data_IF_901110951800
#
_entry.id   IF_901110951800
#
_cell.length_a   1.000
_cell.length_b   1.000
_cell.length_c   1.000
_cell.angle_alpha   90.00
_cell.angle_beta   90.00
_cell.angle_gamma   90.00
#
_symmetry.space_group_name_H-M   'P 1'
#
loop_
_entity.id
_entity.type
_entity.pdbx_description
1 polymer ?
#
# COMPACT_ATOMS: atom_id res chain seq x y z
N UNK A 1 -58.27 5.44 -22.72
CA UNK A 1 -58.83 4.32 -21.73
C UNK A 1 -59.63 5.30 -20.66
N UNK A 2 -60.46 5.55 -20.63
CA UNK A 2 -60.98 4.42 -19.24
C UNK A 2 -60.66 4.60 -17.73
N UNK A 3 -61.34 5.32 -16.87
CA UNK A 3 -62.96 5.46 -16.71
C UNK A 3 -62.98 5.73 -14.63
N UNK A 4 -63.83 7.15 -14.97
CA UNK A 4 -64.72 7.17 -13.51
C UNK A 4 -63.32 7.47 -11.97
N UNK A 5 -63.84 8.50 -11.38
CA UNK A 5 -65.02 9.44 -11.33
C UNK A 5 -65.67 8.68 -9.79
N UNK A 6 -66.00 9.43 -9.38
CA UNK A 6 -67.06 9.29 -8.23
C UNK A 6 -67.48 10.46 -7.51
N UNK A 7 -67.92 11.48 -7.99
CA UNK A 7 -69.57 12.48 -7.35
C UNK A 7 -70.46 11.87 -6.70
N UNK A 8 -70.81 12.71 -5.93
CA UNK A 8 -72.63 12.79 -5.51
C UNK A 8 -72.68 11.66 -4.28
N UNK A 9 -73.75 12.35 -3.27
CA UNK A 9 -74.82 13.71 -3.15
C UNK A 9 -75.31 13.31 -1.77
N UNK A 10 -75.67 14.73 -1.46
CA UNK A 10 -76.81 15.08 -0.59
C UNK A 10 -77.24 14.54 0.75
N UNK A 11 -77.40 15.18 1.82
CA UNK A 11 -78.38 15.51 2.44
C UNK A 11 -79.64 14.96 2.96
N UNK A 12 -79.94 15.47 4.06
CA UNK A 12 -80.90 14.87 4.95
C UNK A 12 -81.03 14.19 6.17
N UNK A 13 -81.51 15.25 7.23
CA UNK A 13 -81.92 14.86 8.41
C UNK A 13 -83.35 14.14 8.67
N UNK A 14 -83.33 13.41 9.40
CA UNK A 14 -84.64 12.98 9.80
C UNK A 14 -84.09 12.07 10.87
N UNK A 15 -84.34 12.39 12.16
CA UNK A 15 -84.84 12.27 13.73
C UNK A 15 -85.13 10.90 14.26
N UNK A 16 -85.07 10.37 15.33
CA UNK A 16 -85.34 9.88 16.44
C UNK A 16 -85.47 7.98 16.38
N UNK A 17 -85.45 7.45 17.47
CA UNK A 17 -85.77 6.42 18.18
C UNK A 17 -86.33 5.28 17.41
N UNK A 18 -85.73 3.92 18.29
CA UNK A 18 -84.85 3.61 19.43
C UNK A 18 -84.65 1.94 19.42
N UNK A 19 -83.52 2.24 20.30
CA UNK A 19 -83.47 0.58 21.16
C UNK A 19 -83.48 -1.25 20.66
N UNK A 20 -81.84 -1.29 20.59
CA UNK A 20 -81.90 -2.45 21.78
C UNK A 20 -80.52 -3.01 20.83
N UNK A 21 -79.48 -3.12 21.52
CA UNK A 21 -78.28 -3.78 21.16
C UNK A 21 -76.86 -3.58 22.31
N UNK A 22 -76.55 -4.19 23.22
CA UNK A 22 -75.63 -3.56 24.33
C UNK A 22 -74.25 -3.52 23.72
N UNK A 23 -73.90 -2.46 24.28
CA UNK A 23 -72.12 -2.13 24.08
C UNK A 23 -72.56 -1.31 25.53
N UNK A 24 -71.56 -1.94 26.43
CA UNK A 24 -70.45 -1.31 27.83
C UNK A 24 -70.28 -0.37 27.45
N UNK A 25 -70.98 0.84 27.68
CA UNK A 25 -69.94 2.29 27.15
C UNK A 25 -68.74 2.22 28.34
N UNK A 26 -67.27 2.31 27.46
CA UNK A 26 -66.37 2.48 28.44
C UNK A 26 -66.64 3.78 29.20
N UNK A 27 -67.26 4.32 29.90
CA UNK A 27 -66.80 6.15 30.01
C UNK A 27 -64.85 6.04 30.01
N UNK A 28 -64.51 6.83 28.61
CA UNK A 28 -63.56 7.37 29.02
C UNK A 28 -63.94 8.69 29.66
N UNK A 29 -62.84 8.44 31.27
CA UNK A 29 -62.87 9.75 31.73
C UNK A 29 -62.32 11.31 30.49
N UNK A 30 -62.92 11.88 30.86
CA UNK A 30 -62.67 13.50 29.86
C UNK A 30 -61.00 13.70 30.58
N UNK A 31 -60.00 14.09 30.27
CA UNK A 31 -58.85 14.24 30.76
C UNK A 31 -58.80 15.92 31.32
N UNK A 32 -58.49 15.80 32.76
CA UNK A 32 -58.73 16.96 33.59
C UNK A 32 -57.56 18.27 32.88
N UNK A 33 -58.15 19.12 32.19
CA UNK A 33 -57.00 20.01 31.58
C UNK A 33 -56.89 21.49 32.58
N UNK A 34 -56.24 21.86 33.22
CA UNK A 34 -56.16 23.23 33.79
C UNK A 34 -55.10 24.00 32.91
N UNK A 35 -55.90 25.77 33.30
CA UNK A 35 -55.16 26.66 32.55
C UNK A 35 -53.95 27.25 33.41
N UNK A 36 -52.46 27.54 33.15
CA UNK A 36 -51.66 28.15 33.81
C UNK A 36 -50.70 29.42 33.34
N UNK A 37 -50.33 30.04 34.01
CA UNK A 37 -49.07 31.42 33.04
C UNK A 37 -48.00 30.75 32.83
N UNK A 38 -47.66 30.62 31.47
CA UNK A 38 -46.08 30.62 31.41
C UNK A 38 -44.98 31.68 31.73
N UNK A 39 -44.24 31.26 32.68
CA UNK A 39 -43.27 32.06 33.99
C UNK A 39 -42.55 33.12 32.92
N UNK A 40 -42.02 32.76 31.79
CA UNK A 40 -41.04 33.47 31.15
C UNK A 40 -41.38 34.30 30.23
N UNK A 41 -42.83 34.62 29.11
CA UNK A 41 -43.26 35.35 28.40
C UNK A 41 -45.07 35.44 28.72
N UNK A 42 -45.26 34.84 30.10
CA UNK A 42 -46.86 35.51 30.42
C UNK A 42 -47.94 34.90 29.30
N UNK A 43 -47.93 33.79 28.63
CA UNK A 43 -48.86 33.43 27.51
C UNK A 43 -49.56 32.09 28.65
N UNK A 44 -51.00 32.63 28.60
CA UNK A 44 -51.50 31.00 28.90
C UNK A 44 -51.42 29.64 28.29
N UNK A 45 -51.04 28.79 28.77
CA UNK A 45 -50.94 27.26 28.46
C UNK A 45 -51.64 26.42 28.96
N UNK A 46 -52.86 25.53 28.43
CA UNK A 46 -53.38 24.32 29.05
C UNK A 46 -52.42 23.15 29.23
N UNK A 47 -53.02 22.32 30.17
CA UNK A 47 -52.14 21.23 30.62
C UNK A 47 -52.80 20.30 31.08
N UNK A 48 -52.40 19.32 30.29
CA UNK A 48 -53.46 17.98 30.64
C UNK A 48 -52.55 16.97 32.10
N UNK A 49 -53.65 17.01 32.97
CA UNK A 49 -53.15 15.83 33.86
C UNK A 49 -52.76 14.51 33.81
N UNK A 50 -51.70 13.94 34.71
CA UNK A 50 -51.10 12.39 33.79
C UNK A 50 -51.53 11.74 34.96
N UNK A 51 -52.75 11.63 34.70
CA UNK A 51 -53.08 9.71 36.14
C UNK A 51 -51.94 8.56 35.31
N UNK A 52 -50.87 8.68 36.73
CA UNK A 52 -50.20 7.35 36.20
C UNK A 52 -49.63 6.98 34.88
N UNK A 53 -49.63 7.53 33.84
CA UNK A 53 -49.35 7.08 32.23
C UNK A 53 -48.03 7.28 32.25
N UNK A 54 -46.82 7.08 31.92
CA UNK A 54 -45.18 7.19 31.49
C UNK A 54 -45.45 8.36 30.32
N UNK A 55 -45.31 9.57 30.62
CA UNK A 55 -44.94 10.34 29.64
C UNK A 55 -43.61 10.92 29.13
N UNK A 56 -43.02 11.30 28.05
CA UNK A 56 -41.95 11.65 27.28
C UNK A 56 -41.19 13.11 28.34
N UNK A 57 -40.44 12.49 29.00
CA UNK A 57 -39.07 13.92 29.30
C UNK A 57 -38.41 15.00 28.40
N UNK A 58 -38.67 16.26 28.77
CA UNK A 58 -37.96 17.04 27.75
C UNK A 58 -36.56 17.12 27.47
N UNK A 59 -35.91 15.80 28.48
CA UNK A 59 -34.16 15.59 28.18
C UNK A 59 -34.29 14.37 26.96
N UNK A 60 -35.33 13.30 27.52
CA UNK A 60 -35.64 12.62 25.88
C UNK A 60 -36.17 12.96 24.61
N UNK A 61 -36.99 14.17 24.72
CA UNK A 61 -37.74 14.26 23.41
C UNK A 61 -36.64 15.46 22.62
N UNK A 62 -35.76 15.77 23.43
CA UNK A 62 -35.14 16.68 22.52
C UNK A 62 -33.69 16.46 22.96
N UNK A 63 -33.42 14.72 23.55
CA UNK A 63 -32.09 14.86 23.55
C UNK A 63 -30.79 15.07 24.06
N UNK A 64 -31.35 15.98 24.98
CA UNK A 64 -30.49 17.01 25.91
C UNK A 64 -30.67 16.61 27.67
N UNK A 65 -29.19 16.41 27.75
CA UNK A 65 -28.87 16.38 29.47
C UNK A 65 -29.76 17.06 30.24
N UNK A 66 -29.63 17.13 31.35
CA UNK A 66 -30.13 17.97 32.44
C UNK A 66 -29.72 19.80 32.32
N UNK A 67 -31.22 20.55 31.80
CA UNK A 67 -30.16 21.63 32.09
C UNK A 67 -30.77 22.59 33.51
N UNK A 68 -29.46 23.03 33.42
CA UNK A 68 -30.19 23.97 35.11
C UNK A 68 -31.43 24.70 35.55
N UNK A 69 -32.27 24.55 36.07
CA UNK A 69 -33.35 25.24 36.66
C UNK A 69 -34.73 24.76 35.84
N UNK A 70 -34.57 23.95 35.45
CA UNK A 70 -35.24 23.00 33.84
C UNK A 70 -35.61 21.52 34.11
N UNK A 71 -37.13 21.49 35.33
CA UNK A 71 -37.49 20.14 35.43
C UNK A 71 -38.76 19.79 34.67
N UNK A 72 -39.02 18.51 34.71
CA UNK A 72 -40.52 17.89 33.95
C UNK A 72 -41.61 18.00 35.32
N UNK A 73 -42.47 18.43 34.86
CA UNK A 73 -43.75 17.98 35.59
C UNK A 73 -44.15 17.09 35.78
N UNK A 74 -44.47 15.94 37.27
CA UNK A 74 -44.90 15.06 37.48
C UNK A 74 -46.16 14.96 37.59
N UNK A 75 -46.88 15.51 37.28
CA UNK A 75 -48.55 15.24 37.10
C UNK A 75 -49.41 16.11 35.83
N UNK A 76 -48.63 16.51 34.73
CA UNK A 76 -48.83 17.75 34.35
C UNK A 76 -47.93 17.68 32.92
N UNK A 77 -48.86 17.16 31.77
CA UNK A 77 -48.37 17.34 30.12
C UNK A 77 -49.13 18.29 29.27
N UNK A 78 -47.76 18.70 28.39
CA UNK A 78 -48.61 19.63 27.17
C UNK A 78 -49.51 19.25 25.98
N UNK A 79 -49.51 17.44 26.33
CA UNK A 79 -50.16 16.70 25.26
C UNK A 79 -50.12 15.46 25.81
N UNK A 80 -51.15 14.53 24.89
CA UNK A 80 -51.27 13.30 25.18
C UNK A 80 -49.78 12.32 25.20
N UNK A 81 -48.73 12.98 25.27
CA UNK A 81 -46.86 11.84 24.76
C UNK A 81 -46.44 12.78 25.68
N UNK A 82 -45.81 14.18 25.77
CA UNK A 82 -45.13 14.92 26.75
C UNK A 82 -45.16 15.67 27.82
N UNK A 83 -44.38 15.28 28.74
CA UNK A 83 -44.31 16.36 30.06
C UNK A 83 -44.19 17.33 30.18
N UNK A 84 -45.16 18.12 30.79
CA UNK A 84 -44.82 19.96 31.05
C UNK A 84 -43.32 20.11 31.68
N UNK A 85 -43.09 20.83 30.80
CA UNK A 85 -41.84 21.45 31.66
C UNK A 85 -41.87 22.59 32.63
N UNK A 86 -40.92 22.58 33.78
CA UNK A 86 -41.22 23.68 35.03
C UNK A 86 -39.68 24.50 34.73
N UNK A 87 -39.78 25.90 35.00
CA UNK A 87 -38.52 26.00 35.11
C UNK A 87 -38.39 27.12 36.34
N UNK A 88 -37.54 27.10 37.46
CA UNK A 88 -37.43 27.88 38.77
C UNK A 88 -39.02 27.03 39.40
N UNK A 89 -39.03 25.51 38.90
CA UNK A 89 -40.75 25.65 39.87
C UNK A 89 -41.89 25.96 39.47
N UNK A 90 -41.65 26.49 38.46
CA UNK A 90 -43.40 27.14 37.68
C UNK A 90 -43.29 26.91 36.45
N UNK A 91 -44.56 26.48 35.60
CA UNK A 91 -44.89 25.80 34.34
C UNK A 91 -44.25 27.21 33.23
N UNK A 92 -43.76 26.64 31.93
CA UNK A 92 -43.07 27.26 30.73
C UNK A 92 -44.32 26.65 29.51
N UNK A 93 -44.00 27.59 28.64
CA UNK A 93 -44.80 26.59 27.66
C UNK A 93 -43.90 26.15 26.76
N UNK A 94 -44.49 25.30 25.41
CA UNK A 94 -43.43 24.74 24.59
C UNK A 94 -42.39 25.07 23.82
N UNK A 95 -43.24 26.74 23.19
CA UNK A 95 -42.00 27.91 22.57
C UNK A 95 -40.94 28.08 23.25
N UNK A 96 -40.61 28.30 24.77
CA UNK A 96 -40.32 29.09 25.80
C UNK A 96 -39.17 27.85 26.36
N UNK A 97 -39.20 26.72 26.02
CA UNK A 97 -38.89 25.46 26.83
C UNK A 97 -37.98 24.90 25.25
N UNK A 98 -38.75 24.76 23.73
CA UNK A 98 -37.40 24.57 22.83
C UNK A 98 -36.69 26.19 22.84
N UNK A 99 -36.79 27.17 22.58
CA UNK A 99 -35.98 28.43 22.78
C UNK A 99 -34.74 28.35 24.02
N UNK A 100 -35.11 27.72 25.78
CA UNK A 100 -34.46 27.35 26.58
C UNK A 100 -33.22 26.11 25.73
N UNK A 101 -33.53 24.88 25.43
CA UNK A 101 -33.00 24.03 24.54
C UNK A 101 -31.98 24.30 23.20
N UNK A 102 -32.27 25.47 22.56
CA UNK A 102 -31.23 25.57 21.33
C UNK A 102 -30.61 26.37 22.52
N UNK A 103 -30.52 27.45 23.27
CA UNK A 103 -29.54 27.93 24.49
C UNK A 103 -28.51 27.33 24.54
N UNK A 104 -29.05 26.56 25.02
CA UNK A 104 -28.26 25.19 26.02
C UNK A 104 -27.43 24.31 24.80
N UNK A 105 -28.13 23.91 23.75
CA UNK A 105 -27.54 23.42 22.57
C UNK A 105 -26.31 24.08 21.91
N UNK A 106 -26.85 25.48 21.67
CA UNK A 106 -25.95 26.28 21.38
C UNK A 106 -24.37 26.67 22.07
N UNK A 107 -24.74 27.08 23.78
CA UNK A 107 -23.69 26.48 24.45
C UNK A 107 -22.61 25.45 24.60
N UNK A 108 -23.12 24.23 24.05
CA UNK A 108 -22.63 23.09 24.65
C UNK A 108 -22.25 22.32 23.25
N UNK A 109 -22.89 23.00 21.99
CA UNK A 109 -22.33 22.18 20.86
C UNK A 109 -20.64 22.84 20.76
N UNK A 110 -19.65 21.89 21.47
CA UNK A 110 -18.35 22.11 21.18
C UNK A 110 -18.20 22.32 19.75
N UNK A 111 -17.41 23.53 19.65
CA UNK A 111 -16.78 24.22 18.78
C UNK A 111 -15.87 23.27 17.44
N UNK A 112 -16.65 22.49 17.30
CA UNK A 112 -15.74 21.60 16.09
C UNK A 112 -15.78 22.34 14.75
N UNK A 113 -14.48 23.40 14.51
CA UNK A 113 -14.46 23.86 13.17
C UNK A 113 -14.18 22.75 12.06
N UNK A 114 -14.57 22.29 11.20
CA UNK A 114 -15.13 21.57 10.72
C UNK A 114 -12.73 20.93 10.37
N UNK A 115 -12.70 19.79 10.20
CA UNK A 115 -11.12 19.46 9.91
C UNK A 115 -10.60 20.03 8.45
N UNK A 116 -9.75 20.98 8.58
CA UNK A 116 -9.70 21.45 7.10
C UNK A 116 -9.53 20.45 6.06
N UNK A 117 -10.04 20.22 4.78
CA UNK A 117 -9.59 19.70 3.75
C UNK A 117 -8.15 19.93 2.90
N UNK A 118 -7.20 19.95 3.60
CA UNK A 118 -6.04 20.10 3.21
C UNK A 118 -5.80 19.06 2.79
N UNK A 119 -5.24 19.54 1.08
CA UNK A 119 -3.92 18.39 0.32
C UNK A 119 -2.68 19.02 0.88
N UNK A 120 -2.06 18.25 0.99
CA UNK A 120 -0.09 18.40 1.36
C UNK A 120 0.16 17.81 0.33
N UNK A 121 0.51 18.53 -0.79
CA UNK A 121 1.07 17.97 -2.16
C UNK A 121 3.04 17.09 -1.32
N UNK A 122 3.19 15.88 -1.77
CA UNK A 122 4.55 15.23 -1.58
C UNK A 122 4.84 15.44 -2.78
N UNK A 123 6.08 15.84 -2.61
CA UNK A 123 6.96 16.27 -3.58
C UNK A 123 8.33 15.45 -3.84
N UNK A 124 8.34 14.31 -4.73
CA UNK A 124 9.74 13.51 -4.74
C UNK A 124 10.60 14.15 -5.84
N UNK A 125 11.82 13.94 -5.69
CA UNK A 125 12.64 13.86 -6.54
C UNK A 125 14.03 13.14 -6.40
N UNK A 126 14.19 12.57 -7.32
CA UNK A 126 15.01 11.03 -7.72
C UNK A 126 16.30 11.63 -8.41
N UNK A 127 17.70 11.51 -8.22
CA UNK A 127 18.22 11.15 -9.08
C UNK A 127 18.46 10.09 -10.30
N UNK A 128 18.80 9.98 -11.11
CA UNK A 128 18.78 9.05 -12.03
C UNK A 128 20.53 7.70 -12.07
N UNK A 129 19.98 7.03 -12.10
CA UNK A 129 21.01 5.43 -11.46
C UNK A 129 22.11 6.09 -12.37
N UNK A 130 23.33 5.99 -12.15
CA UNK A 130 24.57 6.09 -12.99
C UNK A 130 25.24 4.66 -13.16
N UNK A 131 25.46 4.28 -14.41
CA UNK A 131 25.99 3.18 -14.87
C UNK A 131 27.36 2.90 -14.79
N UNK A 132 28.59 2.18 -13.23
CA UNK A 132 29.61 2.01 -13.53
C UNK A 132 29.88 0.89 -12.73
N UNK A 133 30.49 0.09 -13.74
CA UNK A 133 31.14 -1.10 -13.87
C UNK A 133 32.27 -1.70 -13.86
N UNK A 134 33.32 -1.89 -12.93
CA UNK A 134 34.55 -2.25 -13.07
C UNK A 134 34.75 -3.67 -13.75
N UNK A 135 35.45 -3.99 -14.38
CA UNK A 135 36.05 -5.20 -15.21
C UNK A 135 37.52 -5.50 -14.99
N UNK A 136 37.95 -6.52 -14.86
CA UNK A 136 39.02 -7.30 -14.67
C UNK A 136 40.04 -6.45 -16.15
N UNK A 137 41.44 -5.83 -15.25
CA UNK A 137 41.82 -5.51 -16.71
C UNK A 137 43.23 -6.49 -17.46
N UNK A 138 43.09 -7.26 -16.45
CA UNK A 138 44.44 -8.21 -16.63
C UNK A 138 44.33 -9.46 -16.07
N UNK A 139 44.29 -10.34 -16.62
CA UNK A 139 43.95 -11.76 -15.83
C UNK A 139 45.75 -12.72 -16.32
N UNK A 140 46.54 -12.12 -15.42
CA UNK A 140 47.67 -12.88 -15.36
C UNK A 140 47.90 -14.69 -14.96
N UNK A 141 48.52 -15.17 -16.24
CA UNK A 141 48.47 -16.75 -16.57
C UNK A 141 50.28 -16.98 -16.15
N UNK A 142 50.64 -18.00 -15.28
CA UNK A 142 51.83 -18.47 -15.66
C UNK A 142 51.99 -20.03 -15.84
N UNK A 143 52.68 -20.13 -17.23
CA UNK A 143 52.63 -21.54 -17.72
C UNK A 143 54.11 -22.13 -17.45
N UNK A 144 54.10 -23.11 -16.64
CA UNK A 144 55.29 -24.24 -16.33
C UNK A 144 55.96 -24.66 -17.37
N UNK A 145 56.90 -25.11 -16.78
CA UNK A 145 57.81 -26.05 -17.81
C UNK A 145 57.32 -27.44 -18.69
N UNK A 146 56.38 -27.93 -17.12
CA UNK A 146 55.26 -29.12 -17.52
C UNK A 146 54.21 -28.91 -18.24
N UNK A 147 53.90 -27.49 -18.96
CA UNK A 147 52.82 -26.91 -19.23
C UNK A 147 51.62 -26.55 -18.56
N UNK A 148 51.86 -27.06 -17.28
CA UNK A 148 50.97 -26.46 -16.49
C UNK A 148 50.75 -25.00 -16.69
N UNK A 149 49.07 -24.69 -15.99
CA UNK A 149 48.83 -23.05 -16.09
C UNK A 149 48.31 -23.00 -14.89
N UNK A 150 49.27 -21.94 -14.03
CA UNK A 150 48.92 -21.33 -13.08
C UNK A 150 48.33 -19.85 -13.13
N UNK A 151 46.61 -20.03 -12.39
CA UNK A 151 45.42 -19.00 -12.73
C UNK A 151 45.95 -18.32 -11.50
N UNK A 152 45.47 -17.13 -11.72
CA UNK A 152 44.94 -15.93 -10.52
C UNK A 152 43.78 -16.10 -9.79
N UNK A 153 43.98 -15.79 -8.15
CA UNK A 153 42.67 -16.52 -7.12
C UNK A 153 42.21 -15.22 -7.27
N UNK A 154 42.47 -13.98 -7.92
CA UNK A 154 41.37 -12.66 -7.44
C UNK A 154 41.09 -12.31 -8.58
N UNK A 155 40.69 -12.56 -9.86
CA UNK A 155 39.52 -12.44 -10.35
C UNK A 155 37.85 -11.68 -10.62
N UNK A 156 37.58 -10.35 -10.55
CA UNK A 156 36.32 -10.13 -10.29
C UNK A 156 35.61 -9.20 -10.88
N UNK A 157 34.44 -9.11 -11.27
CA UNK A 157 33.64 -7.89 -11.87
C UNK A 157 33.16 -6.88 -10.83
N UNK A 158 32.90 -5.71 -10.18
CA UNK A 158 32.64 -4.77 -9.29
C UNK A 158 31.72 -4.23 -10.11
N UNK A 159 30.26 -3.98 -9.70
CA UNK A 159 29.27 -3.26 -9.91
C UNK A 159 29.17 -1.94 -9.41
N UNK A 160 29.49 -1.05 -9.28
CA UNK A 160 29.53 0.07 -8.51
C UNK A 160 28.49 1.20 -8.61
N UNK A 161 27.14 0.49 -9.80
CA UNK A 161 25.55 1.35 -10.12
C UNK A 161 25.18 0.99 -8.75
N UNK A 162 23.83 1.85 -9.08
CA UNK A 162 22.71 1.58 -7.84
C UNK A 162 21.85 0.20 -8.21
N UNK A 163 21.42 -0.21 -9.58
CA UNK A 163 20.73 -1.08 -9.91
C UNK A 163 21.84 -2.57 -10.27
N UNK A 164 21.01 -3.38 -10.21
CA UNK A 164 21.56 -4.77 -10.67
C UNK A 164 22.23 -4.75 -12.40
N UNK A 165 22.97 -5.49 -12.39
CA UNK A 165 23.99 -5.57 -13.89
C UNK A 165 24.11 -7.06 -13.72
N UNK A 166 24.47 -7.35 -15.19
CA UNK A 166 25.04 -8.60 -15.82
C UNK A 166 25.35 -8.55 -17.15
N UNK A 167 26.23 -9.88 -17.08
CA UNK A 167 27.62 -9.55 -18.38
C UNK A 167 26.30 -10.32 -19.02
N UNK A 168 26.28 -9.71 -20.04
CA UNK A 168 25.75 -10.43 -21.42
C UNK A 168 26.05 -11.45 -22.62
N UNK A 169 27.95 -10.92 -22.37
CA UNK A 169 28.61 -11.53 -23.51
C UNK A 169 29.87 -11.87 -23.25
N UNK A 170 30.57 -13.10 -23.32
CA UNK A 170 32.06 -12.74 -23.41
C UNK A 170 32.64 -13.14 -24.35
N UNK A 171 33.73 -12.17 -24.82
CA UNK A 171 34.28 -12.66 -26.57
C UNK A 171 35.74 -13.39 -25.82
N UNK A 172 36.22 -13.57 -26.46
CA UNK A 172 37.86 -14.66 -26.41
C UNK A 172 38.40 -14.31 -27.46
N UNK A 173 39.66 -13.04 -27.56
CA UNK A 173 40.11 -13.02 -28.64
C UNK A 173 41.00 -13.58 -28.45
N UNK A 174 41.65 -13.82 -29.54
CA UNK A 174 43.63 -14.44 -29.91
C UNK A 174 43.99 -12.90 -29.57
N UNK A 175 45.66 -13.17 -29.40
CA UNK A 175 46.86 -11.86 -28.98
C UNK A 175 47.84 -12.61 -29.75
N UNK A 176 48.90 -12.53 -29.14
CA UNK A 176 49.92 -13.48 -29.37
C UNK A 176 49.79 -14.84 -29.49
N UNK A 177 48.82 -15.18 -28.96
CA UNK A 177 48.26 -16.96 -28.93
C UNK A 177 46.86 -17.28 -29.42
N UNK A 178 47.02 -18.08 -29.96
CA UNK A 178 45.96 -18.27 -30.64
C UNK A 178 44.94 -19.10 -29.44
N UNK A 179 43.48 -18.93 -29.21
CA UNK A 179 42.70 -19.94 -28.84
C UNK A 179 42.40 -21.13 -29.53
N UNK A 180 42.22 -22.55 -28.16
CA UNK A 180 41.77 -23.60 -28.66
C UNK A 180 40.71 -23.98 -27.59
N UNK A 181 40.27 -25.23 -27.70
CA UNK A 181 39.54 -25.95 -26.79
C UNK A 181 39.87 -26.06 -25.49
N UNK A 182 39.36 -25.99 -24.54
CA UNK A 182 39.45 -25.95 -23.21
C UNK A 182 39.61 -27.25 -22.48
N UNK A 183 38.81 -27.97 -23.45
CA UNK A 183 38.96 -29.27 -22.88
C UNK A 183 38.34 -29.77 -21.63
N UNK A 184 37.44 -29.01 -20.84
CA UNK A 184 37.61 -28.94 -19.54
C UNK A 184 38.49 -29.46 -18.55
N UNK A 185 39.76 -28.47 -19.04
CA UNK A 185 41.18 -28.58 -18.23
C UNK A 185 42.01 -29.78 -18.64
N UNK A 186 41.11 -30.60 -19.87
CA UNK A 186 42.22 -32.15 -20.23
C UNK A 186 43.24 -32.02 -21.14
N UNK A 187 44.56 -31.90 -21.16
CA UNK A 187 45.42 -31.63 -22.02
C UNK A 187 45.62 -32.40 -23.60
N UNK A 188 45.11 -33.60 -23.61
CA UNK A 188 45.54 -34.73 -24.22
C UNK A 188 45.41 -34.13 -25.82
N UNK A 189 44.75 -33.00 -26.03
CA UNK A 189 43.97 -32.68 -27.03
C UNK A 189 45.74 -31.41 -27.35
N UNK A 190 46.11 -30.90 -25.89
CA UNK A 190 47.47 -29.89 -26.67
C UNK A 190 48.46 -31.25 -27.07
N UNK A 191 48.38 -32.77 -26.46
CA UNK A 191 49.43 -32.78 -26.58
C UNK A 191 49.85 -33.53 -28.10
N UNK A 192 49.00 -33.34 -28.99
CA UNK A 192 48.84 -33.29 -30.33
C UNK A 192 49.77 -31.70 -31.29
N UNK A 193 49.67 -31.08 -30.51
CA UNK A 193 49.88 -29.39 -30.68
C UNK A 193 51.85 -29.55 -30.80
N UNK A 194 52.53 -28.84 -32.31
CA UNK A 194 54.08 -28.66 -31.58
C UNK A 194 54.29 -27.80 -30.52
N UNK A 195 55.55 -28.44 -29.85
CA UNK A 195 56.01 -27.10 -29.21
C UNK A 195 56.12 -25.90 -29.53
N UNK A 196 55.77 -24.65 -28.65
CA UNK A 196 55.92 -23.13 -29.73
C UNK A 196 54.57 -23.04 -30.39
N UNK A 197 53.60 -23.78 -30.38
CA UNK A 197 52.57 -23.39 -31.00
C UNK A 197 51.47 -22.46 -30.58
N UNK A 198 52.03 -21.82 -29.35
CA UNK A 198 51.30 -20.83 -28.72
C UNK A 198 49.94 -21.24 -28.38
N UNK A 199 49.37 -21.77 -28.42
CA UNK A 199 47.84 -22.32 -27.82
C UNK A 199 47.34 -22.08 -25.97
N UNK A 200 46.16 -21.56 -26.35
CA UNK A 200 45.84 -21.26 -24.90
C UNK A 200 44.29 -21.60 -25.01
N UNK A 201 43.66 -22.52 -24.39
CA UNK A 201 42.73 -22.91 -23.71
C UNK A 201 41.67 -22.25 -22.69
N UNK A 202 41.16 -21.51 -22.25
CA UNK A 202 40.63 -20.58 -21.20
C UNK A 202 39.10 -21.15 -20.62
N UNK A 203 38.74 -20.80 -19.69
CA UNK A 203 37.63 -21.50 -18.79
C UNK A 203 37.77 -20.31 -17.86
N UNK A 204 36.33 -19.34 -17.86
CA UNK A 204 35.85 -18.73 -16.65
C UNK A 204 34.45 -18.79 -16.09
N UNK A 205 34.40 -19.32 -14.86
CA UNK A 205 32.92 -19.70 -14.15
C UNK A 205 32.65 -18.59 -13.30
N UNK A 206 31.47 -18.26 -13.22
CA UNK A 206 31.00 -17.34 -12.31
C UNK A 206 29.55 -17.34 -11.91
N UNK A 207 29.19 -17.85 -11.22
CA UNK A 207 27.43 -17.85 -10.41
C UNK A 207 27.41 -19.38 -10.73
N UNK A 208 28.33 -19.97 -10.78
CA UNK A 208 28.43 -21.29 -10.63
C UNK A 208 28.27 -22.22 -12.54
N UNK A 209 28.36 -21.08 -12.74
CA UNK A 209 28.06 -21.20 -14.76
C UNK A 209 29.73 -21.20 -14.98
N UNK A 210 29.88 -21.92 -15.98
CA UNK A 210 31.21 -21.89 -16.65
C UNK A 210 30.97 -21.54 -17.99
N UNK A 211 31.81 -20.73 -18.51
CA UNK A 211 31.78 -20.58 -20.26
C UNK A 211 33.56 -21.10 -20.46
N UNK A 212 33.93 -21.80 -21.51
CA UNK A 212 35.15 -22.01 -22.26
C UNK A 212 35.67 -21.68 -23.09
N UNK A 213 36.46 -21.90 -23.65
CA UNK A 213 36.74 -21.91 -25.47
C UNK A 213 36.86 -23.40 -25.74
N UNK A 214 36.14 -23.21 -26.70
CA UNK A 214 35.70 -24.82 -27.49
C UNK A 214 36.20 -24.49 -28.94
N UNK A 215 36.75 -23.77 -29.61
CA UNK A 215 36.81 -24.13 -30.96
C UNK A 215 38.34 -22.91 -31.00
N UNK A 216 39.14 -23.27 -32.37
CA UNK A 216 40.34 -22.90 -32.43
C UNK A 216 40.34 -21.46 -32.85
N UNK A 217 40.73 -20.31 -32.48
CA UNK A 217 40.61 -18.96 -32.86
C UNK A 217 39.59 -18.15 -31.90
N UNK A 218 39.44 -16.77 -32.26
CA UNK A 218 38.70 -15.86 -31.60
C UNK A 218 37.40 -16.31 -31.84
N UNK A 219 36.57 -16.31 -30.78
CA UNK A 219 34.92 -16.93 -30.04
C UNK A 219 34.30 -16.49 -29.13
N UNK A 220 33.34 -16.43 -29.08
CA UNK A 220 32.29 -15.78 -28.51
C UNK A 220 31.29 -16.87 -27.78
N UNK A 221 31.90 -17.72 -26.98
CA UNK A 221 30.48 -18.50 -26.09
C UNK A 221 29.65 -18.40 -25.44
N UNK A 222 28.63 -19.31 -25.95
CA UNK A 222 27.14 -19.00 -25.09
C UNK A 222 26.81 -18.91 -24.03
N UNK A 223 26.68 -18.16 -23.38
CA UNK A 223 27.00 -17.25 -21.69
C UNK A 223 25.51 -17.41 -20.99
N UNK A 224 24.68 -18.12 -20.26
CA UNK A 224 23.67 -18.05 -19.03
C UNK A 224 24.02 -16.78 -18.44
N UNK A 225 23.50 -15.64 -19.11
CA UNK A 225 23.50 -14.10 -18.13
C UNK A 225 22.86 -13.96 -16.88
N UNK A 226 21.71 -15.06 -17.04
CA UNK A 226 21.12 -14.93 -15.53
C UNK A 226 21.95 -15.79 -14.24
N UNK A 227 23.22 -16.48 -14.62
CA UNK A 227 24.29 -16.45 -13.80
C UNK A 227 25.11 -15.92 -13.35
N UNK A 228 25.32 -14.65 -14.56
CA UNK A 228 26.24 -14.01 -14.50
C UNK A 228 25.70 -12.47 -14.19
N UNK A 229 24.74 -12.77 -13.05
CA UNK A 229 24.18 -11.58 -12.84
C UNK A 229 24.94 -10.79 -11.60
N UNK A 230 25.05 -9.67 -11.02
CA UNK A 230 25.97 -8.73 -10.07
C UNK A 230 24.90 -7.50 -9.61
N UNK A 231 24.81 -7.85 -7.90
CA UNK A 231 23.72 -6.59 -7.41
C UNK A 231 24.12 -5.36 -7.19
N UNK A 232 23.41 -4.19 -6.97
CA UNK A 232 23.54 -2.79 -7.02
C UNK A 232 24.60 -2.53 -6.16
N UNK A 233 25.48 -1.65 -6.16
CA UNK A 233 25.81 -0.91 -5.17
C UNK A 233 25.36 -0.80 -3.50
N UNK A 234 25.92 -1.19 -2.51
CA UNK A 234 25.50 -1.35 -1.09
C UNK A 234 24.40 -2.61 -0.71
N UNK A 235 24.35 -3.52 -1.54
CA UNK A 235 23.50 -5.11 -1.50
C UNK A 235 24.22 -5.61 -0.51
N UNK A 236 25.65 -5.90 -0.34
CA UNK A 236 26.60 -6.74 0.13
C UNK A 236 26.99 -7.70 -0.93
N UNK A 237 26.79 -7.91 -2.17
CA UNK A 237 27.14 -8.97 -2.61
C UNK A 237 27.00 -8.13 -3.96
N UNK A 238 27.82 -6.82 -4.41
CA UNK A 238 28.03 -6.36 -5.48
C UNK A 238 29.76 -6.48 -6.16
N UNK A 239 29.94 -7.33 -6.04
CA UNK A 239 31.03 -8.24 -7.05
C UNK A 239 30.56 -9.49 -7.32
N UNK A 240 31.18 -9.87 -8.08
CA UNK A 240 30.89 -11.24 -9.32
C UNK A 240 32.86 -12.03 -9.13
N UNK A 241 33.10 -12.71 -8.78
CA UNK A 241 33.83 -13.58 -8.55
C UNK A 241 33.83 -14.39 -9.98
N UNK A 242 35.19 -14.55 -10.62
CA UNK A 242 35.59 -15.56 -11.65
C UNK A 242 36.69 -16.24 -11.66
N UNK A 243 36.18 -17.59 -11.43
CA UNK A 243 37.09 -18.70 -11.08
C UNK A 243 37.73 -18.58 -12.71
N UNK A 244 39.11 -18.74 -13.09
CA UNK A 244 39.83 -18.86 -14.17
C UNK A 244 40.62 -20.51 -14.27
N UNK A 245 39.96 -21.39 -15.37
CA UNK A 245 40.88 -22.06 -15.78
C UNK A 245 41.53 -22.07 -16.73
N UNK A 246 42.49 -22.57 -17.22
CA UNK A 246 43.55 -22.07 -18.45
C UNK A 246 44.30 -23.90 -18.59
N UNK A 247 44.20 -23.67 -19.69
CA UNK A 247 45.44 -24.71 -20.55
C UNK A 247 46.16 -24.46 -21.42
N UNK A 248 47.26 -24.51 -21.70
CA UNK A 248 48.29 -24.55 -22.49
C UNK A 248 49.21 -25.13 -23.20
N UNK A 249 49.74 -24.89 -24.51
CA UNK A 249 50.43 -25.52 -25.37
C UNK A 249 51.80 -25.44 -24.83
N UNK A 250 53.17 -26.64 -25.10
CA UNK A 250 54.39 -26.38 -24.54
C UNK A 250 55.32 -25.26 -24.87
N UNK A 251 55.99 -24.45 -24.34
CA UNK A 251 56.63 -23.31 -24.85
C UNK A 251 58.03 -23.77 -25.73
N UNK A 252 58.53 -23.63 -26.27
CA UNK A 252 59.84 -23.78 -26.96
C UNK A 252 61.08 -22.98 -26.23
N UNK A 253 60.81 -21.48 -25.53
CA UNK A 253 61.34 -21.00 -24.96
C UNK A 253 60.72 -20.01 -23.76
N UNK A 254 61.47 -19.79 -22.91
CA UNK A 254 61.12 -19.26 -21.70
C UNK A 254 60.26 -17.75 -21.66
N UNK A 255 59.09 -17.78 -21.71
CA UNK A 255 58.32 -16.16 -20.95
C UNK A 255 59.31 -15.60 -20.03
N UNK A 256 60.13 -14.30 -20.63
CA UNK A 256 60.86 -13.66 -19.51
C UNK A 256 59.79 -12.44 -18.83
N UNK A 257 59.38 -11.60 -20.44
CA UNK A 257 58.52 -10.59 -20.01
C UNK A 257 57.04 -11.03 -20.12
N UNK A 258 55.93 -10.82 -19.20
CA UNK A 258 54.57 -10.81 -19.58
C UNK A 258 54.11 -10.10 -20.77
N UNK A 259 53.49 -11.60 -21.64
CA UNK A 259 52.80 -11.40 -22.66
C UNK A 259 51.29 -10.82 -22.90
N UNK A 260 50.79 -10.32 -23.47
CA UNK A 260 49.19 -10.33 -23.60
C UNK A 260 48.87 -11.69 -24.82
N UNK A 261 48.68 -13.07 -23.94
CA UNK A 261 48.62 -14.29 -24.87
C UNK A 261 47.19 -14.10 -25.66
N UNK A 262 46.01 -13.66 -25.03
CA UNK A 262 44.92 -13.81 -25.31
C UNK A 262 44.14 -12.20 -24.64
N UNK A 263 42.87 -11.51 -25.46
CA UNK A 263 42.10 -10.72 -25.10
C UNK A 263 40.29 -11.26 -24.47
N UNK A 264 40.35 -11.06 -23.69
CA UNK A 264 38.65 -11.44 -22.80
C UNK A 264 37.76 -9.63 -22.62
N UNK A 265 36.42 -10.07 -23.70
CA UNK A 265 36.14 -8.63 -23.40
C UNK A 265 34.85 -9.58 -22.53
N UNK A 266 34.68 -8.71 -21.31
CA UNK A 266 32.93 -8.51 -20.62
C UNK A 266 32.21 -7.77 -21.57
N UNK A 267 30.98 -7.85 -21.54
CA UNK A 267 29.98 -7.06 -22.31
C UNK A 267 29.00 -7.04 -21.02
N UNK A 268 28.58 -6.25 -20.40
CA UNK A 268 27.52 -6.13 -19.21
C UNK A 268 26.68 -4.40 -19.65
N UNK A 269 25.45 -5.29 -19.16
CA UNK A 269 24.23 -4.21 -19.17
C UNK A 269 23.40 -4.31 -17.54
N UNK A 270 22.54 -3.25 -18.05
CA UNK A 270 21.55 -3.36 -16.67
C UNK A 270 20.83 -4.59 -16.66
N UNK A 271 20.49 -5.16 -15.56
CA UNK A 271 19.76 -5.96 -15.42
C UNK A 271 18.37 -5.68 -14.93
N UNK A 272 17.27 -5.59 -16.49
CA UNK A 272 16.03 -5.20 -16.52
C UNK A 272 14.63 -6.12 -15.45
#
# INVERSE_FOLDING_TARGET
MRLKEFITRSGGVITAIALLGSMVVMAGAVPTVTSANCVLCGKEIDLIQVDGKTYTSYQEKYSVDTIPNLTNAEDWSYDEQNCAAMYNDKYICVSCLEKKIAEYKAANSGTISSPGTGKTPVTLTAAASTFNVIVPTSIPLVVGADSKVTSPSDVKIINNSAGPVKVTAIAMNDGAWTMIDYNGGDRSKLAAEKVGSNKLGLSLTAGGNTVASSTNGSQSPAIDSTKWRITGKNTGNNELPITVGAIASAVSTKIENAVTAANVVFTVAWDK
#
